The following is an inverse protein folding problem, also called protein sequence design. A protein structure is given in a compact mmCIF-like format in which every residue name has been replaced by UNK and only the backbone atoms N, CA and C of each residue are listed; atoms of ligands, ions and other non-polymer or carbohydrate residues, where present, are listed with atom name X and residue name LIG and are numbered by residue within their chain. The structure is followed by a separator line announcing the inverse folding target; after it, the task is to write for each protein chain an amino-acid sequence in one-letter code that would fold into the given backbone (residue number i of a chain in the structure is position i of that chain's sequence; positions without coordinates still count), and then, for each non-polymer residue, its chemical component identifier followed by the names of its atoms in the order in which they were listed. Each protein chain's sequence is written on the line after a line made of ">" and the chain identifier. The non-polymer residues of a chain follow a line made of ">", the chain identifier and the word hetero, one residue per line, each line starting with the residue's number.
data_IF_592520577124
#
_entry.id   IF_592520577124
#
_cell.length_a   1.000
_cell.length_b   1.000
_cell.length_c   1.000
_cell.angle_alpha   90.00
_cell.angle_beta   90.00
_cell.angle_gamma   90.00
#
_symmetry.space_group_name_H-M   'P 1'
#
loop_
_entity.id
_entity.type
_entity.pdbx_description
1 polymer ?
#
# COMPACT_ATOMS: atom_id res chain seq x y z
N UNK A 1 18.44 30.89 -6.03
CA UNK A 1 18.67 30.34 -4.50
C UNK A 1 18.26 29.19 -4.49
N UNK A 2 18.60 27.88 -3.79
CA UNK A 2 17.77 26.88 -3.82
C UNK A 2 17.22 26.67 -2.88
N UNK A 3 15.63 26.90 -2.48
CA UNK A 3 15.05 26.65 -1.59
C UNK A 3 15.25 26.41 0.08
N UNK A 4 16.42 24.84 -0.13
CA UNK A 4 16.76 24.64 1.01
C UNK A 4 17.83 25.46 1.60
N UNK A 5 18.76 26.13 0.48
CA UNK A 5 19.24 27.21 1.17
C UNK A 5 19.16 28.18 1.51
N UNK A 6 18.36 28.84 1.16
CA UNK A 6 17.50 30.10 1.16
C UNK A 6 16.98 29.47 2.81
N UNK A 7 16.04 28.22 3.37
CA UNK A 7 15.37 28.35 4.36
C UNK A 7 16.75 28.02 5.76
N UNK A 8 18.08 27.41 5.37
CA UNK A 8 18.97 27.01 6.27
C UNK A 8 19.33 28.84 6.47
N UNK A 9 19.63 29.48 5.72
CA UNK A 9 20.10 31.28 5.84
C UNK A 9 19.05 31.60 6.62
N UNK A 10 17.90 31.34 6.15
CA UNK A 10 16.46 31.81 7.27
C UNK A 10 16.79 31.73 8.65
N UNK A 11 16.93 30.45 9.04
CA UNK A 11 16.75 29.80 10.19
C UNK A 11 18.06 30.21 11.21
N UNK A 12 19.03 30.47 10.17
CA UNK A 12 20.39 30.83 10.82
C UNK A 12 20.04 32.77 11.17
N UNK A 13 19.75 33.27 10.59
CA UNK A 13 19.78 34.37 10.48
C UNK A 13 18.45 34.65 11.91
N UNK A 14 17.49 33.90 11.77
CA UNK A 14 16.93 34.30 12.95
C UNK A 14 17.37 33.82 14.36
N UNK A 15 18.14 32.71 14.27
CA UNK A 15 19.03 32.25 15.47
C UNK A 15 19.36 33.24 16.02
N UNK A 16 20.64 33.60 15.16
CA UNK A 16 21.70 35.11 15.62
C UNK A 16 20.63 36.18 15.80
N UNK A 17 19.58 36.63 15.33
CA UNK A 17 18.65 37.84 15.53
C UNK A 17 18.30 37.30 16.96
N UNK A 18 18.03 36.49 17.32
CA UNK A 18 17.53 36.08 18.87
C UNK A 18 18.38 36.14 19.60
N UNK A 19 19.69 35.71 19.16
CA UNK A 19 20.73 35.32 20.54
C UNK A 19 21.26 37.02 20.23
N UNK A 20 21.39 38.13 19.59
CA UNK A 20 22.16 39.44 19.47
C UNK A 20 20.35 40.30 20.61
N UNK A 21 19.22 39.83 19.96
CA UNK A 21 18.27 40.34 20.81
C UNK A 21 18.33 39.67 22.56
N UNK A 22 18.59 38.79 22.75
CA UNK A 22 18.55 38.07 24.27
C UNK A 22 19.82 39.12 24.82
N UNK A 23 21.06 38.54 23.70
CA UNK A 23 22.20 39.43 24.46
C UNK A 23 21.78 40.95 25.11
N UNK A 24 21.23 41.52 24.43
CA UNK A 24 21.29 43.32 24.34
C UNK A 24 19.66 43.55 25.84
N UNK A 25 18.65 42.68 26.29
CA UNK A 25 17.91 42.43 26.95
C UNK A 25 17.86 42.60 28.47
N UNK A 26 19.35 41.83 28.73
CA UNK A 26 19.72 42.13 29.99
C UNK A 26 19.35 40.91 31.01
N UNK A 27 18.51 40.04 30.42
CA UNK A 27 18.04 38.65 31.26
C UNK A 27 19.19 37.36 31.07
N UNK A 28 19.37 36.94 32.28
CA UNK A 28 20.02 35.72 32.55
C UNK A 28 19.55 34.53 31.34
N UNK A 29 21.08 34.20 30.74
CA UNK A 29 20.73 32.78 30.20
C UNK A 29 20.50 31.91 30.98
N UNK A 30 20.24 32.10 32.19
CA UNK A 30 20.13 31.05 33.19
C UNK A 30 18.64 30.58 33.16
N UNK A 31 17.87 32.05 33.13
CA UNK A 31 16.66 32.50 33.30
C UNK A 31 15.61 31.80 32.03
N UNK A 32 16.55 32.48 31.14
CA UNK A 32 15.91 31.97 29.57
C UNK A 32 15.71 30.43 29.19
N UNK A 33 16.86 30.04 29.66
CA UNK A 33 16.87 28.92 29.58
C UNK A 33 15.66 28.10 30.35
N UNK A 34 15.44 28.35 31.45
CA UNK A 34 14.75 27.64 32.42
C UNK A 34 13.01 28.38 31.96
N UNK A 35 13.11 29.28 31.47
CA UNK A 35 11.46 29.54 30.48
C UNK A 35 11.52 28.69 29.24
N UNK A 36 12.36 28.68 28.31
CA UNK A 36 12.71 27.72 27.24
C UNK A 36 12.86 26.35 27.54
N UNK A 37 12.55 25.65 28.59
CA UNK A 37 12.45 24.20 28.73
C UNK A 37 11.12 23.95 28.25
N UNK A 38 11.06 22.95 27.07
CA UNK A 38 10.04 22.29 26.92
C UNK A 38 9.26 21.23 28.04
N UNK A 39 8.06 21.82 28.62
CA UNK A 39 7.41 21.12 29.08
C UNK A 39 7.74 19.92 29.16
N UNK A 40 7.95 19.07 30.12
CA UNK A 40 7.67 17.83 30.77
C UNK A 40 6.68 16.96 30.79
N UNK A 41 5.91 16.81 29.74
CA UNK A 41 4.14 16.82 29.85
C UNK A 41 4.45 15.02 30.10
N UNK A 42 4.22 14.76 31.73
CA UNK A 42 4.39 13.14 31.74
C UNK A 42 2.90 12.69 31.63
N UNK A 43 2.72 11.61 30.96
CA UNK A 43 1.43 11.11 30.14
C UNK A 43 1.33 10.04 31.37
N UNK A 44 0.78 10.31 32.29
CA UNK A 44 -0.27 9.42 33.10
C UNK A 44 -1.47 8.14 32.46
N UNK A 45 -1.32 7.40 32.08
CA UNK A 45 -2.02 6.02 31.34
C UNK A 45 -3.10 5.98 33.06
N UNK A 46 -4.69 6.50 32.42
CA UNK A 46 -5.57 5.97 33.52
C UNK A 46 -6.54 4.52 33.03
N UNK A 47 -5.76 4.12 32.54
CA UNK A 47 -6.02 2.82 32.31
C UNK A 47 -4.74 1.77 32.22
N UNK A 48 -4.43 0.92 33.36
CA UNK A 48 -3.36 0.35 33.68
C UNK A 48 -3.15 -0.84 32.54
N UNK A 49 -3.75 -1.08 31.67
CA UNK A 49 -4.09 -2.23 30.60
C UNK A 49 -3.08 -1.92 29.40
N UNK A 50 -2.37 -0.45 29.47
CA UNK A 50 -1.41 -0.75 27.97
C UNK A 50 -0.56 0.43 29.22
N UNK A 51 0.88 -0.33 28.30
CA UNK A 51 2.19 -0.33 28.87
C UNK A 51 2.64 0.74 27.74
N UNK A 52 3.42 1.81 28.22
CA UNK A 52 4.30 2.66 27.33
C UNK A 52 5.07 1.79 26.19
N UNK A 53 5.52 0.82 26.60
CA UNK A 53 5.79 -0.04 25.44
C UNK A 53 4.98 -0.54 24.35
N UNK A 54 3.55 -1.11 24.57
CA UNK A 54 2.71 -1.12 23.76
C UNK A 54 2.09 -0.21 22.93
N UNK A 55 2.42 1.46 23.62
CA UNK A 55 1.97 2.52 22.44
C UNK A 55 2.65 2.57 21.79
N UNK A 56 4.18 2.28 22.48
CA UNK A 56 5.10 2.39 21.23
C UNK A 56 5.46 1.40 20.46
N UNK A 57 5.33 0.06 20.27
CA UNK A 57 5.13 -0.37 19.53
C UNK A 57 4.02 -0.05 18.46
N UNK A 58 2.94 -0.01 19.09
CA UNK A 58 1.55 0.50 17.88
C UNK A 58 2.33 1.60 16.81
N UNK A 59 2.65 3.01 17.63
CA UNK A 59 3.39 3.70 16.48
C UNK A 59 4.39 3.40 15.49
N UNK A 60 4.92 2.42 15.91
CA UNK A 60 6.55 1.78 15.38
C UNK A 60 5.82 0.73 13.75
N UNK A 61 4.79 0.12 14.49
CA UNK A 61 3.86 -0.60 13.46
C UNK A 61 3.30 -0.01 12.41
N UNK A 62 2.74 1.07 12.94
CA UNK A 62 1.95 1.91 12.29
C UNK A 62 2.60 2.62 11.20
N UNK A 63 4.13 2.96 11.45
CA UNK A 63 4.68 3.33 10.70
C UNK A 63 5.25 2.68 9.62
N UNK A 64 5.66 1.13 10.38
CA UNK A 64 6.72 0.08 9.65
C UNK A 64 4.99 -0.33 8.65
N UNK A 65 3.89 -0.15 8.81
CA UNK A 65 2.88 -0.73 8.05
C UNK A 65 2.44 0.16 6.59
N UNK A 66 2.80 1.57 6.81
CA UNK A 66 3.04 2.60 5.86
C UNK A 66 3.96 2.26 4.69
N UNK A 67 5.17 2.09 5.36
CA UNK A 67 5.98 1.62 4.38
C UNK A 67 6.04 0.41 3.59
N UNK A 68 5.30 -0.65 3.76
CA UNK A 68 5.13 -1.82 3.15
C UNK A 68 3.81 -1.86 2.91
N UNK A 69 2.99 -1.06 2.27
CA UNK A 69 1.83 -0.68 1.86
C UNK A 69 2.39 -0.23 0.35
N UNK A 70 3.34 1.05 0.25
CA UNK A 70 3.62 1.48 -1.07
C UNK A 70 4.00 0.52 -1.88
N UNK A 71 4.90 -0.79 -1.64
CA UNK A 71 5.15 -1.57 -2.81
C UNK A 71 3.99 -2.66 -2.91
N UNK A 72 3.03 -2.79 -2.36
CA UNK A 72 1.66 -3.43 -2.17
C UNK A 72 1.32 -2.63 -3.62
N UNK A 73 0.80 -0.71 -3.47
CA UNK A 73 0.58 -0.40 -4.02
C UNK A 73 1.04 -0.16 -5.67
N UNK A 74 2.51 -0.40 -5.45
CA UNK A 74 2.92 -0.64 -6.63
C UNK A 74 2.99 -1.80 -7.58
N UNK A 75 2.73 -2.96 -6.68
CA UNK A 75 2.50 -4.24 -7.18
C UNK A 75 1.63 -4.12 -7.68
N UNK A 76 0.10 -3.60 -7.53
CA UNK A 76 -0.90 -3.43 -8.54
C UNK A 76 -1.08 -3.03 -9.16
N UNK A 77 -0.44 -1.96 -9.52
CA UNK A 77 -0.08 -1.16 -10.87
C UNK A 77 0.64 -1.62 -11.85
N UNK A 78 1.67 -2.77 -11.46
CA UNK A 78 2.23 -3.59 -12.52
C UNK A 78 1.84 -4.63 -12.96
N UNK A 79 0.80 -5.54 -12.08
CA UNK A 79 0.16 -6.33 -12.14
C UNK A 79 -0.94 -6.10 -13.40
N UNK A 80 -1.97 -5.17 -13.18
CA UNK A 80 -3.03 -4.44 -14.13
C UNK A 80 -2.09 -4.18 -15.60
N UNK A 81 -1.23 -2.94 -15.37
CA UNK A 81 -0.06 -2.66 -16.55
C UNK A 81 0.32 -3.63 -17.64
N UNK A 82 0.40 -4.86 -16.66
CA UNK A 82 1.17 -6.28 -17.39
C UNK A 82 -0.02 -6.55 -18.24
N UNK A 83 -0.94 -7.12 -17.48
CA UNK A 83 -2.35 -7.95 -18.48
C UNK A 83 -2.83 -6.73 -19.21
N UNK A 84 -2.77 -5.27 -19.29
CA UNK A 84 -3.23 -4.45 -20.12
C UNK A 84 -2.44 -4.53 -21.28
N UNK A 85 -1.34 -4.54 -21.36
CA UNK A 85 -0.21 -4.87 -22.20
C UNK A 85 -0.11 -6.03 -23.03
N UNK A 86 -0.08 -7.28 -22.28
CA UNK A 86 -0.47 -8.62 -22.95
C UNK A 86 -1.82 -8.64 -23.48
N UNK A 87 -3.03 -8.55 -23.42
CA UNK A 87 -4.06 -8.69 -23.67
C UNK A 87 -4.28 -7.64 -24.96
N UNK A 88 -3.77 -6.09 -25.02
CA UNK A 88 -3.61 -5.08 -26.13
C UNK A 88 -2.92 -5.14 -27.16
N UNK A 89 -1.41 -5.84 -26.81
CA UNK A 89 -0.53 -6.42 -27.85
C UNK A 89 -0.94 -7.84 -28.95
N UNK A 90 -1.76 -8.79 -28.07
CA UNK A 90 -2.26 -9.82 -28.80
C UNK A 90 -3.65 -9.30 -29.63
N UNK A 91 -4.28 -8.20 -29.29
CA UNK A 91 -5.50 -7.86 -29.93
C UNK A 91 -4.70 -6.83 -31.30
N UNK A 92 -4.03 -5.76 -31.07
CA UNK A 92 -2.99 -5.06 -32.00
C UNK A 92 -2.64 -5.55 -32.84
N UNK A 93 -1.77 -6.31 -32.98
CA UNK A 93 -1.36 -7.58 -33.49
C UNK A 93 -2.19 -8.59 -34.65
N UNK A 94 -3.91 -8.54 -34.28
CA UNK A 94 -4.47 -9.55 -34.71
C UNK A 94 -3.98 -10.92 -34.31
N UNK A 95 -3.11 -11.34 -33.81
CA UNK A 95 -2.53 -12.61 -32.39
C UNK A 95 -3.85 -12.90 -32.23
N UNK A 96 -5.28 -12.32 -31.21
CA UNK A 96 -5.92 -12.42 -30.83
C UNK A 96 -6.52 -13.57 -31.37
N UNK A 97 -7.27 -13.49 -32.40
CA UNK A 97 -7.69 -14.32 -33.49
C UNK A 97 -6.96 -16.01 -33.69
N UNK A 98 -6.19 -15.89 -33.87
CA UNK A 98 -5.43 -17.02 -34.23
C UNK A 98 -5.21 -17.65 -32.33
N UNK A 99 -5.25 -17.54 -31.53
CA UNK A 99 -5.14 -17.64 -30.30
C UNK A 99 -6.40 -18.68 -29.70
N UNK A 100 -7.26 -17.73 -30.22
CA UNK A 100 -8.78 -17.87 -29.81
C UNK A 100 -8.95 -19.48 -30.89
N UNK A 101 -8.65 -19.44 -32.32
CA UNK A 101 -8.73 -20.34 -32.97
C UNK A 101 -8.10 -21.68 -32.30
N UNK A 102 -7.29 -21.93 -31.84
CA UNK A 102 -6.61 -22.47 -30.79
C UNK A 102 -6.91 -23.20 -29.62
N UNK A 103 -7.01 -22.11 -28.47
CA UNK A 103 -7.56 -22.49 -27.05
C UNK A 103 -8.99 -21.55 -26.86
N UNK A 104 -9.62 -22.48 -26.11
CA UNK A 104 -10.95 -21.29 -25.57
C UNK A 104 -10.67 -20.44 -25.07
N UNK A 105 -11.93 -18.99 -25.20
CA UNK A 105 -11.20 -17.85 -24.01
C UNK A 105 -11.48 -17.99 -22.95
N UNK A 106 -11.66 -19.07 -22.25
CA UNK A 106 -11.86 -19.03 -21.01
C UNK A 106 -10.40 -20.25 -20.08
N UNK A 107 -9.58 -20.45 -21.10
CA UNK A 107 -8.31 -21.17 -21.08
C UNK A 107 -7.15 -19.70 -20.78
N UNK A 108 -7.68 -18.94 -22.08
CA UNK A 108 -7.07 -18.12 -22.39
C UNK A 108 -6.88 -16.86 -21.13
N UNK A 109 -8.15 -16.81 -20.83
CA UNK A 109 -8.38 -15.60 -19.61
C UNK A 109 -7.80 -15.69 -18.31
N UNK A 110 -7.95 -17.11 -18.05
CA UNK A 110 -7.28 -17.95 -17.11
C UNK A 110 -5.95 -18.06 -16.78
N UNK A 111 -5.22 -18.34 -18.00
CA UNK A 111 -4.24 -18.78 -18.26
C UNK A 111 -3.28 -17.34 -18.09
N UNK A 112 -3.48 -15.73 -18.64
CA UNK A 112 -3.23 -14.97 -18.44
C UNK A 112 -3.38 -14.23 -17.12
N UNK A 113 -4.26 -14.08 -16.35
CA UNK A 113 -4.82 -14.36 -14.70
C UNK A 113 -3.69 -14.61 -13.75
N UNK A 114 -3.81 -16.29 -14.21
CA UNK A 114 -2.69 -17.11 -13.34
C UNK A 114 -0.84 -16.11 -13.43
N UNK A 115 -0.50 -16.38 -15.02
CA UNK A 115 0.70 -15.85 -15.03
C UNK A 115 0.96 -14.80 -14.39
N UNK A 116 0.18 -13.72 -14.41
CA UNK A 116 0.26 -12.28 -13.69
C UNK A 116 0.91 -12.44 -11.93
N UNK A 117 -0.34 -13.05 -12.15
CA UNK A 117 -0.16 -13.46 -10.44
C UNK A 117 0.87 -13.99 -10.25
N UNK A 118 1.59 -14.72 -10.33
CA UNK A 118 2.52 -15.59 -10.30
C UNK A 118 4.00 -14.94 -10.29
N UNK A 119 4.09 -13.85 -11.61
CA UNK A 119 4.88 -12.85 -11.78
C UNK A 119 5.00 -11.98 -10.51
N UNK A 120 3.63 -11.81 -10.15
CA UNK A 120 4.09 -10.43 -8.63
C UNK A 120 4.03 -11.16 -7.97
N UNK A 121 3.79 -12.38 -7.47
CA UNK A 121 4.24 -12.95 -6.09
C UNK A 121 5.72 -13.15 -6.36
N UNK A 122 6.66 -13.45 -6.98
CA UNK A 122 8.13 -13.63 -7.60
C UNK A 122 8.23 -12.12 -7.57
N UNK A 123 7.88 -10.92 -8.14
CA UNK A 123 8.21 -9.49 -7.61
C UNK A 123 8.21 -9.13 -6.26
N UNK A 124 7.11 -9.78 -5.38
CA UNK A 124 7.26 -9.53 -4.43
C UNK A 124 7.99 -10.25 -3.43
N UNK A 125 8.53 -11.51 -3.57
CA UNK A 125 9.52 -12.18 -3.08
C UNK A 125 10.50 -11.61 -2.99
N UNK A 126 11.43 -11.08 -4.75
CA UNK A 126 12.26 -10.45 -4.73
C UNK A 126 12.15 -8.97 -4.03
N UNK A 127 11.49 -8.18 -4.11
CA UNK A 127 11.41 -7.19 -3.21
C UNK A 127 12.17 -7.30 -1.77
N UNK A 128 11.30 -8.57 -1.23
CA UNK A 128 11.51 -8.49 0.56
C UNK A 128 13.03 -9.09 0.63
N UNK A 129 13.71 -9.70 -0.78
CA UNK A 129 15.18 -10.42 -0.78
C UNK A 129 15.82 -9.10 -0.64
N UNK A 130 15.85 -8.16 -1.42
CA UNK A 130 16.45 -7.02 -1.90
C UNK A 130 15.98 -5.94 -0.43
N UNK A 131 15.09 -6.05 -0.10
CA UNK A 131 14.98 -5.45 1.20
C UNK A 131 15.72 -5.97 2.87
N UNK A 132 15.79 -7.17 2.52
CA UNK A 132 16.74 -8.40 3.67
C UNK A 132 17.98 -7.75 3.24
N UNK A 133 18.59 -7.97 2.12
CA UNK A 133 20.10 -7.42 2.00
C UNK A 133 20.60 -6.26 2.14
N UNK A 134 19.85 -5.11 1.67
CA UNK A 134 19.57 -3.77 1.90
C UNK A 134 20.01 -3.35 3.52
N UNK A 135 19.47 -4.23 4.48
CA UNK A 135 19.47 -4.47 6.16
C UNK A 135 20.43 -4.53 6.10
N UNK A 136 20.89 -5.62 5.81
CA UNK A 136 22.64 -6.49 5.90
C UNK A 136 23.49 -5.45 5.44
N UNK A 137 23.32 -5.21 4.42
CA UNK A 137 24.60 -3.84 3.75
C UNK A 137 24.78 -2.63 4.83
N UNK A 138 23.26 -2.36 5.46
CA UNK A 138 23.34 -1.17 6.06
C UNK A 138 23.87 -1.68 7.47
N UNK A 139 23.54 -2.42 8.22
CA UNK A 139 24.11 -2.86 9.49
C UNK A 139 26.16 -3.19 9.06
N UNK A 140 26.20 -3.32 7.96
CA UNK A 140 27.58 -3.70 8.15
C UNK A 140 28.26 -1.95 7.93
N UNK A 141 27.75 -1.52 7.06
CA UNK A 141 28.36 -0.10 6.56
C UNK A 141 27.76 0.99 7.88
N UNK A 142 26.70 0.86 8.30
CA UNK A 142 26.80 2.10 9.54
C UNK A 142 27.43 2.21 11.00
N UNK A 143 28.42 0.13 11.03
CA UNK A 143 29.18 0.23 11.73
C UNK A 143 30.96 1.40 11.65
N UNK A 144 30.38 1.45 10.11
CA UNK A 144 32.07 2.27 10.40
C UNK A 144 31.84 3.79 9.40
N UNK A 145 30.48 4.29 9.78
CA UNK A 145 30.46 6.13 9.38
C UNK A 145 29.69 6.75 9.91
N UNK A 146 29.89 7.65 9.87
CA UNK A 146 29.28 8.78 10.77
C UNK A 146 28.85 9.57 9.80
N UNK A 147 28.00 9.13 8.53
CA UNK A 147 27.44 9.89 7.28
C UNK A 147 26.20 10.55 7.91
N UNK A 148 25.54 11.49 6.53
CA UNK A 148 24.56 12.25 6.53
C UNK A 148 23.29 11.03 6.21
N UNK A 149 23.60 9.80 5.73
CA UNK A 149 22.83 9.22 5.61
C UNK A 149 22.39 7.94 6.89
N UNK A 150 23.53 8.33 8.11
CA UNK A 150 22.49 7.97 9.13
C UNK A 150 21.87 8.75 9.96
N UNK A 151 21.27 9.79 9.47
CA UNK A 151 20.79 11.03 10.29
C UNK A 151 19.10 11.02 9.98
N UNK A 152 19.35 10.53 7.97
CA UNK A 152 17.66 10.41 8.12
C UNK A 152 17.06 9.33 7.84
N UNK A 153 18.38 7.92 8.50
CA UNK A 153 17.69 6.38 8.71
C UNK A 153 17.64 6.34 10.19
N UNK A 154 18.44 7.15 11.27
CA UNK A 154 18.23 6.72 12.41
C UNK A 154 17.00 6.86 13.22
N UNK A 155 16.13 7.21 12.42
CA UNK A 155 14.36 7.78 12.93
C UNK A 155 13.86 5.70 13.11
N UNK A 156 14.41 4.73 11.88
CA UNK A 156 14.11 3.45 12.34
C UNK A 156 15.15 2.49 12.40
N UNK A 157 15.46 2.32 13.80
CA UNK A 157 15.94 1.41 14.14
C UNK A 157 15.95 0.32 14.69
N UNK A 158 15.97 -1.07 13.38
CA UNK A 158 15.50 -2.58 13.77
C UNK A 158 15.59 -3.14 14.43
N UNK A 159 16.69 -2.39 15.27
CA UNK A 159 16.73 -3.57 16.69
C UNK A 159 15.76 -3.01 17.66
N UNK A 160 15.87 -1.88 17.88
CA UNK A 160 14.71 -0.95 18.81
C UNK A 160 13.30 -1.97 18.70
N UNK A 161 13.12 -1.98 17.01
CA UNK A 161 11.60 -2.23 16.39
C UNK A 161 11.69 -4.19 16.97
N UNK A 162 12.80 -4.71 16.07
CA UNK A 162 12.37 -6.45 16.52
C UNK A 162 12.46 -6.22 18.66
N UNK A 163 13.09 -5.51 19.08
CA UNK A 163 13.15 -6.08 20.58
C UNK A 163 11.60 -5.10 21.19
N UNK A 164 10.95 -3.88 20.19
CA UNK A 164 9.89 -3.91 20.82
C UNK A 164 8.46 -4.74 20.46
N UNK A 165 8.88 -5.19 19.10
CA UNK A 165 7.55 -6.54 19.07
C UNK A 165 8.01 -7.45 19.68
N UNK A 166 9.03 -7.79 20.15
CA UNK A 166 9.37 -9.08 21.26
C UNK A 166 8.69 -8.97 22.83
N UNK A 167 8.98 -7.51 23.29
CA UNK A 167 8.23 -7.77 24.60
C UNK A 167 6.83 -7.09 24.66
N UNK A 168 6.40 -6.73 23.10
CA UNK A 168 4.96 -6.31 23.49
C UNK A 168 3.98 -7.58 23.33
N UNK A 169 4.61 -9.02 23.42
CA UNK A 169 3.96 -9.92 22.85
C UNK A 169 2.56 -9.92 21.54
N UNK A 170 3.33 -8.91 20.92
CA UNK A 170 3.04 -8.91 19.41
C UNK A 170 3.23 -10.22 18.32
N UNK A 171 4.56 -11.10 18.83
CA UNK A 171 5.27 -11.88 18.44
C UNK A 171 4.09 -13.30 18.20
N UNK A 172 3.41 -13.48 19.23
CA UNK A 172 2.18 -14.26 19.44
C UNK A 172 1.35 -14.08 18.53
N UNK A 173 0.89 -12.85 18.74
CA UNK A 173 -0.34 -12.74 17.55
C UNK A 173 0.52 -12.48 15.83
N UNK A 174 1.33 -12.82 15.71
CA UNK A 174 2.24 -12.63 14.31
C UNK A 174 1.53 -14.17 13.84
N UNK A 175 1.31 -15.58 14.50
CA UNK A 175 1.10 -16.29 13.88
C UNK A 175 -0.40 -16.76 13.36
N UNK A 176 -1.43 -15.76 13.62
CA UNK A 176 -2.27 -15.89 13.19
C UNK A 176 -2.42 -14.52 12.23
N UNK A 177 -1.77 -13.63 12.07
CA UNK A 177 -2.27 -12.34 11.68
C UNK A 177 -1.17 -12.48 10.19
N UNK A 178 -0.01 -13.23 10.22
CA UNK A 178 0.42 -13.47 9.24
C UNK A 178 -0.45 -13.90 8.14
N UNK A 179 -0.88 -15.19 8.15
CA UNK A 179 -1.78 -15.84 7.63
C UNK A 179 -3.01 -15.40 6.77
N UNK A 180 -3.61 -14.68 7.41
CA UNK A 180 -4.89 -14.18 7.42
C UNK A 180 -4.55 -12.92 6.04
N UNK A 181 -3.09 -12.15 6.61
CA UNK A 181 -2.27 -11.03 5.67
C UNK A 181 -2.43 -11.82 4.12
N UNK A 182 -2.01 -12.73 4.19
CA UNK A 182 -1.49 -13.52 2.76
C UNK A 182 -2.47 -13.76 1.98
N UNK A 183 -3.54 -14.54 3.05
CA UNK A 183 -4.74 -14.49 2.10
C UNK A 183 -5.76 -13.55 1.66
N UNK A 184 -5.53 -12.02 2.62
CA UNK A 184 -6.24 -10.98 1.73
C UNK A 184 -5.08 -10.70 0.50
N UNK A 185 -4.37 -10.58 0.65
CA UNK A 185 -2.98 -10.05 -0.47
C UNK A 185 -3.41 -10.97 -1.57
N UNK A 186 -3.47 -12.52 -1.17
CA UNK A 186 -3.48 -12.96 -2.84
C UNK A 186 -5.17 -12.99 -3.36
N UNK A 187 -5.94 -12.97 -2.55
CA UNK A 187 -7.38 -12.57 -3.19
C UNK A 187 -7.22 -11.23 -3.81
N UNK A 188 -6.61 -10.15 -3.43
CA UNK A 188 -6.51 -9.12 -3.27
C UNK A 188 -6.14 -8.59 -4.96
N UNK A 189 -5.13 -9.45 -5.32
CA UNK A 189 -4.29 -9.82 -6.40
C UNK A 189 -5.49 -10.29 -7.61
N UNK A 190 -5.86 -10.96 -7.18
CA UNK A 190 -7.13 -11.83 -7.71
C UNK A 190 -7.56 -10.96 -8.51
N UNK A 191 -8.54 -10.40 -7.25
CA UNK A 191 -9.51 -9.24 -7.68
C UNK A 191 -9.02 -8.19 -9.09
N UNK A 192 -8.19 -7.65 -8.43
CA UNK A 192 -7.27 -6.64 -9.42
C UNK A 192 -6.89 -7.16 -10.68
N UNK A 193 -6.73 -8.29 -11.14
CA UNK A 193 -6.62 -9.01 -12.24
C UNK A 193 -7.39 -9.21 -13.15
N UNK A 194 -8.38 -10.10 -12.29
CA UNK A 194 -9.70 -10.49 -13.18
C UNK A 194 -10.56 -8.95 -13.75
N UNK A 195 -10.28 -7.81 -12.98
CA UNK A 195 -10.63 -6.56 -12.99
C UNK A 195 -9.76 -5.90 -14.58
N UNK A 196 -8.75 -5.84 -14.41
CA UNK A 196 -7.75 -5.66 -15.30
C UNK A 196 -7.73 -6.32 -16.69
N UNK A 197 -8.25 -8.13 -16.70
CA UNK A 197 -8.19 -8.72 -17.55
C UNK A 197 -9.56 -8.45 -18.33
N UNK A 198 -10.86 -8.58 -17.84
CA UNK A 198 -11.81 -7.93 -18.38
C UNK A 198 -11.87 -6.41 -19.01
N UNK A 199 -10.96 -5.43 -18.28
CA UNK A 199 -10.93 -4.25 -19.39
C UNK A 199 -9.63 -4.15 -19.96
N UNK A 200 -8.68 -5.00 -20.12
CA UNK A 200 -8.36 -5.05 -21.41
C UNK A 200 -8.83 -5.68 -22.37
N UNK A 201 -9.57 -6.58 -22.29
CA UNK A 201 -10.33 -7.43 -23.14
C UNK A 201 -11.18 -6.52 -24.12
N UNK A 202 -11.73 -5.39 -23.54
CA UNK A 202 -12.66 -4.38 -24.01
C UNK A 202 -11.75 -2.87 -24.70
N UNK A 203 -10.66 -3.20 -25.24
CA UNK A 203 -9.74 -2.26 -25.60
C UNK A 203 -9.34 -2.62 -26.72
N UNK A 204 -8.90 -2.08 -27.57
CA UNK A 204 -7.48 -2.58 -28.78
C UNK A 204 -6.08 -1.88 -28.94
N UNK A 205 -5.88 -0.52 -27.97
CA UNK A 205 -4.83 0.06 -28.01
C UNK A 205 -4.96 0.41 -26.42
N UNK A 206 -3.68 0.41 -26.20
CA UNK A 206 -3.07 0.66 -24.14
C UNK A 206 -3.25 2.11 -24.29
N UNK A 207 -3.44 2.98 -24.67
CA UNK A 207 -3.89 4.32 -24.35
C UNK A 207 -5.19 4.42 -23.82
N UNK A 208 -6.26 3.55 -24.72
CA UNK A 208 -7.83 3.34 -24.18
C UNK A 208 -7.77 2.62 -22.78
N UNK A 209 -7.00 1.42 -22.67
CA UNK A 209 -6.94 0.79 -21.97
C UNK A 209 -6.43 1.67 -20.59
N UNK A 210 -5.19 2.72 -20.63
CA UNK A 210 -5.11 2.72 -19.67
C UNK A 210 -5.86 4.07 -18.55
N UNK A 211 -7.04 4.71 -19.68
CA UNK A 211 -8.26 5.40 -19.50
C UNK A 211 -8.99 4.53 -18.54
N UNK A 212 -9.34 3.17 -19.19
CA UNK A 212 -10.24 2.42 -18.56
C UNK A 212 -10.18 1.75 -17.73
N UNK A 213 -8.75 1.70 -17.03
CA UNK A 213 -8.13 1.66 -15.66
C UNK A 213 -7.80 2.69 -14.67
N UNK A 214 -8.30 3.27 -15.14
CA UNK A 214 -7.71 4.60 -14.19
C UNK A 214 -8.70 4.77 -12.96
N UNK A 215 -9.66 3.96 -13.11
CA UNK A 215 -10.50 3.74 -11.91
C UNK A 215 -10.35 2.74 -10.79
N UNK A 216 -9.72 2.12 -11.54
CA UNK A 216 -9.00 0.67 -10.37
C UNK A 216 -8.06 1.61 -9.60
N UNK A 217 -7.11 2.16 -10.60
CA UNK A 217 -5.94 2.97 -10.18
C UNK A 217 -5.92 4.14 -8.68
N UNK A 218 -7.66 4.98 -8.96
CA UNK A 218 -7.89 5.96 -8.27
C UNK A 218 -8.03 5.25 -6.67
N UNK A 219 -9.14 4.00 -6.95
CA UNK A 219 -9.57 2.98 -6.28
C UNK A 219 -8.14 2.68 -5.15
N UNK A 220 -7.42 2.12 -5.69
CA UNK A 220 -5.64 2.17 -4.66
C UNK A 220 -4.98 2.85 -4.37
N UNK A 221 -5.17 4.06 -4.97
CA UNK A 221 -4.65 5.00 -4.31
C UNK A 221 -5.33 5.49 -3.20
N UNK A 222 -6.83 5.75 -3.29
CA UNK A 222 -7.82 6.10 -1.92
C UNK A 222 -7.16 4.92 -0.79
N UNK A 223 -6.91 3.98 -1.46
CA UNK A 223 -6.74 2.68 -0.37
C UNK A 223 -5.05 3.34 0.19
N UNK A 224 -4.53 3.53 -0.31
CA UNK A 224 -2.95 4.22 0.57
C UNK A 224 -2.88 5.67 1.51
N UNK A 225 -3.91 6.48 0.54
CA UNK A 225 -4.50 7.55 1.54
C UNK A 225 -5.03 7.10 2.83
N UNK A 226 -5.91 6.82 2.80
CA UNK A 226 -6.30 6.27 3.59
C UNK A 226 -5.45 5.62 4.94
N UNK A 227 -4.45 4.87 4.49
CA UNK A 227 -3.70 4.82 5.72
C UNK A 227 -3.01 5.93 6.41
N UNK A 228 -2.53 6.95 5.28
CA UNK A 228 -2.09 7.72 6.21
C UNK A 228 -3.28 8.92 6.85
N UNK A 229 -4.51 8.42 6.83
CA UNK A 229 -5.30 8.85 7.22
C UNK A 229 -5.90 8.68 8.77
N UNK A 230 -5.04 6.95 8.60
CA UNK A 230 -5.55 6.29 9.41
C UNK A 230 -4.74 6.24 11.03
N UNK A 231 -3.49 7.02 10.70
CA UNK A 231 -2.25 7.65 11.23
C UNK A 231 -2.80 8.88 12.31
N UNK A 232 -3.48 9.51 11.54
CA UNK A 232 -4.05 11.39 11.86
C UNK A 232 -5.16 10.68 12.88
N UNK A 233 -5.68 9.71 12.45
CA UNK A 233 -6.75 9.56 13.14
C UNK A 233 -7.40 8.41 13.91
N UNK A 234 -6.67 7.43 14.22
CA UNK A 234 -6.74 6.29 15.19
C UNK A 234 -7.69 5.91 15.80
N UNK A 235 -8.30 4.88 15.27
CA UNK A 235 -9.74 4.21 16.35
C UNK A 235 -11.21 4.56 15.43
N UNK A 236 -10.64 5.67 14.51
CA UNK A 236 -11.71 5.93 13.50
C UNK A 236 -12.89 5.24 13.50
N UNK A 237 -14.37 4.87 13.23
CA UNK A 237 -15.14 3.67 13.15
C UNK A 237 -15.23 4.13 11.40
N UNK A 238 -15.35 5.25 10.92
CA UNK A 238 -15.40 4.96 9.29
C UNK A 238 -14.56 4.17 8.65
N UNK A 239 -12.59 4.56 8.98
CA UNK A 239 -11.94 3.98 9.01
C UNK A 239 -11.76 2.54 8.94
N UNK A 240 -12.21 1.85 9.87
CA UNK A 240 -12.90 0.54 10.22
C UNK A 240 -13.85 0.16 9.20
N UNK A 241 -14.71 0.53 8.82
CA UNK A 241 -15.66 -0.03 7.96
C UNK A 241 -15.34 0.05 6.39
N UNK A 242 -14.76 1.46 6.42
CA UNK A 242 -13.94 1.65 4.63
C UNK A 242 -12.93 -0.15 4.28
N UNK A 243 -12.51 -0.49 5.38
CA UNK A 243 -11.21 -1.52 5.87
C UNK A 243 -12.00 -2.84 5.38
N UNK A 244 -12.94 -3.25 5.11
CA UNK A 244 -13.99 -4.22 4.51
C UNK A 244 -14.27 -4.10 3.09
N UNK A 245 -13.83 -2.78 2.71
CA UNK A 245 -14.70 -2.65 1.22
C UNK A 245 -13.33 -3.58 0.13
N UNK A 246 -13.35 -4.22 -0.68
CA UNK A 246 -12.89 -5.05 -1.48
C UNK A 246 -11.96 -4.02 -2.08
N UNK A 247 -10.86 -4.36 -3.16
CA UNK A 247 -9.99 -3.33 -3.39
C UNK A 247 -9.33 -2.72 -2.76
N UNK A 248 -10.52 -1.80 -1.42
CA UNK A 248 -9.25 -1.04 -0.72
C UNK A 248 -9.14 -1.72 0.63
N UNK A 249 -9.73 -2.49 0.70
CA UNK A 249 -8.63 -3.65 2.15
C UNK A 249 -7.81 -4.19 1.95
N UNK A 250 -6.58 -4.46 0.92
CA UNK A 250 -5.81 -4.93 0.63
C UNK A 250 -4.62 -4.11 1.30
N UNK A 251 -4.96 -2.16 1.27
CA UNK A 251 -4.04 -1.57 1.68
C UNK A 251 -4.49 -1.69 3.10
N UNK A 252 -5.82 -1.26 3.66
CA UNK A 252 -6.28 -0.60 4.71
C UNK A 252 -6.00 -1.80 5.66
N UNK A 253 -6.56 -3.04 5.64
CA UNK A 253 -6.48 -4.14 6.30
C UNK A 253 -5.70 -4.53 7.18
N UNK A 254 -4.63 -5.05 6.38
CA UNK A 254 -2.98 -5.44 6.79
C UNK A 254 -2.66 -4.66 8.07
N UNK A 255 -2.84 -2.89 7.56
CA UNK A 255 -1.98 -2.08 8.21
C UNK A 255 -3.01 -1.89 9.86
N UNK A 256 -4.20 -1.64 9.91
CA UNK A 256 -5.00 -1.75 10.86
C UNK A 256 -4.86 -2.92 11.86
N UNK A 257 -4.27 -4.12 11.31
CA UNK A 257 -4.61 -5.63 11.98
C UNK A 257 -2.88 -5.50 12.69
N UNK A 258 -2.49 -5.24 12.15
CA UNK A 258 -0.79 -4.70 12.45
C UNK A 258 -0.61 -3.99 13.79
N UNK A 259 -1.36 -2.86 13.34
CA UNK A 259 -1.64 -1.77 14.42
C UNK A 259 -2.73 -2.16 15.86
N UNK A 260 -3.35 -3.34 16.03
CA UNK A 260 -4.08 -3.63 16.13
C UNK A 260 -5.61 -2.84 16.78
N UNK A 261 -5.62 -1.98 15.78
CA UNK A 261 -7.05 -0.93 15.88
C UNK A 261 -7.81 -1.94 15.21
N UNK A 262 -8.31 -3.34 14.50
CA UNK A 262 -8.93 -4.31 13.89
C UNK A 262 -9.06 -5.35 14.61
N UNK A 263 -10.12 -6.02 14.93
CA UNK A 263 -9.43 -7.83 15.11
C UNK A 263 -9.39 -8.58 13.87
N UNK A 264 -9.02 -9.67 14.38
CA UNK A 264 -9.19 -10.78 13.11
C UNK A 264 -10.71 -10.97 12.57
N UNK A 265 -11.58 -10.55 13.63
CA UNK A 265 -13.14 -10.92 12.40
C UNK A 265 -13.22 -9.95 11.48
N UNK A 266 -12.78 -8.63 11.39
CA UNK A 266 -13.02 -7.71 10.96
C UNK A 266 -12.37 -8.04 9.26
N UNK A 267 -10.90 -8.86 9.51
CA UNK A 267 -10.39 -9.13 8.54
C UNK A 267 -11.05 -10.26 7.85
N UNK A 268 -11.48 -11.33 8.46
CA UNK A 268 -11.96 -12.44 7.86
C UNK A 268 -13.56 -11.73 7.20
N UNK A 269 -14.00 -11.07 7.27
CA UNK A 269 -15.58 -10.62 6.52
C UNK A 269 -15.00 -9.97 5.63
N UNK A 270 -13.95 -8.68 5.33
CA UNK A 270 -13.03 -8.49 3.77
C UNK A 270 -12.72 -9.48 3.16
N UNK A 271 -11.97 -10.52 3.72
CA UNK A 271 -11.89 -11.83 2.78
C UNK A 271 -12.53 -12.30 2.48
N UNK A 272 -13.90 -12.47 2.69
CA UNK A 272 -15.11 -12.67 2.67
C UNK A 272 -15.62 -12.20 1.50
N UNK A 273 -16.11 -10.86 1.58
CA UNK A 273 -16.29 -9.93 0.93
C UNK A 273 -15.54 -9.92 -0.81
N UNK A 274 -13.89 -10.01 -0.16
CA UNK A 274 -13.20 -10.22 -1.24
C UNK A 274 -13.62 -11.03 -2.33
N UNK A 275 -13.32 -12.99 -1.87
CA UNK A 275 -14.19 -13.86 -1.99
C UNK A 275 -15.29 -13.70 -2.79
N UNK A 276 -16.46 -13.19 -2.50
CA UNK A 276 -17.40 -13.20 -2.97
C UNK A 276 -17.35 -12.41 -4.09
N UNK A 277 -16.56 -10.83 -3.78
CA UNK A 277 -16.32 -10.24 -5.30
C UNK A 277 -15.90 -10.92 -6.83
N UNK A 278 -14.37 -11.92 -6.04
CA UNK A 278 -13.83 -13.02 -7.16
C UNK A 278 -15.01 -13.92 -7.68
N UNK A 279 -15.57 -14.13 -7.20
CA UNK A 279 -16.29 -15.54 -7.72
C UNK A 279 -17.86 -14.91 -8.19
N UNK A 280 -18.31 -13.35 -8.14
CA UNK A 280 -18.82 -12.32 -8.89
C UNK A 280 -18.43 -12.19 -10.88
N UNK A 281 -16.86 -11.59 -10.14
CA UNK A 281 -15.68 -11.53 -11.45
C UNK A 281 -15.48 -12.37 -12.86
N UNK A 282 -15.23 -14.05 -11.77
CA UNK A 282 -15.27 -14.89 -12.55
C UNK A 282 -16.52 -15.41 -13.58
N UNK A 283 -17.52 -15.48 -12.37
CA UNK A 283 -18.71 -16.14 -13.44
C UNK A 283 -19.02 -14.76 -14.31
N UNK A 284 -19.25 -13.07 -14.50
CA UNK A 284 -19.73 -12.23 -15.02
C UNK A 284 -18.69 -11.97 -15.84
N UNK A 285 -17.61 -11.75 -15.44
CA UNK A 285 -16.25 -10.87 -16.20
C UNK A 285 -15.80 -12.17 -17.48
N UNK A 286 -15.67 -13.49 -17.19
CA UNK A 286 -15.52 -14.54 -18.00
C UNK A 286 -16.57 -14.34 -19.35
N UNK A 287 -18.19 -13.73 -19.02
CA UNK A 287 -18.65 -13.43 -20.18
C UNK A 287 -18.42 -12.37 -21.24
N UNK A 288 -18.32 -11.26 -20.19
CA UNK A 288 -17.98 -9.98 -20.95
C UNK A 288 -16.37 -10.07 -21.58
N UNK A 289 -15.32 -11.10 -21.26
CA UNK A 289 -14.14 -11.11 -21.70
C UNK A 289 -14.47 -12.03 -22.84
N UNK A 290 -15.14 -13.01 -23.36
CA UNK A 290 -15.67 -13.64 -24.41
C UNK A 290 -15.88 -12.92 -25.41
N UNK A 291 -16.63 -11.60 -25.33
CA UNK A 291 -17.61 -10.36 -25.97
C UNK A 291 -16.46 -9.47 -26.36
N UNK A 292 -15.63 -9.07 -25.47
CA UNK A 292 -14.58 -8.37 -25.65
C UNK A 292 -13.48 -8.52 -26.44
N UNK A 293 -12.36 -10.01 -26.27
CA UNK A 293 -11.47 -9.88 -27.14
C UNK A 293 -11.98 -9.92 -28.61
N UNK A 294 -12.94 -10.78 -28.69
CA UNK A 294 -13.42 -10.78 -30.20
C UNK A 294 -14.04 -9.33 -31.10
N UNK A 295 -14.24 -8.05 -29.99
CA UNK A 295 -14.50 -6.96 -30.63
C UNK A 295 -13.67 -5.68 -30.70
N UNK A 296 -13.45 -5.25 -31.58
CA UNK A 296 -12.38 -4.14 -32.38
C UNK A 296 -13.05 -3.15 -32.13
N UNK A 297 -14.22 -2.88 -31.81
CA UNK A 297 -15.00 -1.32 -32.02
C UNK A 297 -14.71 -0.74 -30.37
N UNK A 298 -14.13 0.69 -30.67
CA UNK A 298 -13.58 1.53 -29.82
C UNK A 298 -14.78 2.38 -29.27
N UNK A 299 -16.14 2.50 -29.45
CA UNK A 299 -17.40 2.70 -29.34
C UNK A 299 -18.04 2.42 -28.25
N UNK A 300 -18.16 3.34 -27.30
CA UNK A 300 -19.68 2.61 -26.12
C UNK A 300 -19.27 1.89 -25.37
N UNK A 301 -17.72 1.56 -24.75
CA UNK A 301 -17.44 0.08 -24.14
C UNK A 301 -18.40 0.17 -22.98
N UNK A 302 -18.49 0.82 -22.44
CA UNK A 302 -19.26 0.64 -21.08
C UNK A 302 -20.76 -0.23 -21.64
N UNK A 303 -21.47 0.59 -22.82
CA UNK A 303 -23.10 0.31 -23.00
C UNK A 303 -22.51 -1.70 -22.96
N UNK A 304 -21.24 -1.48 -23.85
CA UNK A 304 -21.30 -3.34 -24.57
C UNK A 304 -21.06 -4.02 -23.50
N UNK A 305 -20.33 -3.50 -22.58
CA UNK A 305 -20.36 -4.34 -20.98
C UNK A 305 -21.35 -4.59 -20.23
N UNK A 306 -21.89 -3.77 -20.03
CA UNK A 306 -23.37 -3.92 -19.81
C UNK A 306 -24.36 -4.96 -20.50
N UNK A 307 -24.54 -4.48 -21.65
CA UNK A 307 -25.16 -6.06 -22.73
C UNK A 307 -24.39 -7.00 -22.88
N UNK A 308 -23.21 -7.31 -22.65
CA UNK A 308 -22.95 -8.70 -22.68
C UNK A 308 -22.76 -9.44 -21.45
N UNK A 309 -23.01 -8.76 -20.10
CA UNK A 309 -23.39 -9.45 -18.72
C UNK A 309 -24.98 -9.89 -18.67
N UNK A 310 -26.10 -8.57 -19.24
CA UNK A 310 -27.15 -9.31 -19.49
C UNK A 310 -27.71 -10.31 -20.46
N UNK A 311 -26.66 -10.22 -21.61
CA UNK A 311 -26.43 -11.75 -22.73
C UNK A 311 -26.74 -12.78 -22.06
N UNK A 312 -28.01 -13.77 -22.14
CA UNK A 312 -27.30 -15.19 -21.39
C UNK A 312 -26.41 -16.03 -22.00
#
# INVERSE_FOLDING_TARGET
>A
VDMVKYQAIYTCLNSAKSTIAMQNSNIDPNELSKISKPVDIKRTFINEEKTKDEEDAKNVLSVASMIIVLPCFMLIIFLTQMIGAEVNGEKSTRGMEIIIGNVSPKTHFFSKILSSNLFVLIQGAMLLIYGAVGLVIRKLTVSSSNGVISQATSNVNIGEILDTLSNSGIINKLGYVIPLIIILLVLSFLAYSLLAGILASMTTNMENYQQLQTPLMVISLIGYYLILASTMFPGAVFIKAISCIPLISISLAPSLLLSGEIGAGIVIIAILLLALLDFILIKYGLKVYKVGILNYSETNLWKKMFKAIKEK
#
